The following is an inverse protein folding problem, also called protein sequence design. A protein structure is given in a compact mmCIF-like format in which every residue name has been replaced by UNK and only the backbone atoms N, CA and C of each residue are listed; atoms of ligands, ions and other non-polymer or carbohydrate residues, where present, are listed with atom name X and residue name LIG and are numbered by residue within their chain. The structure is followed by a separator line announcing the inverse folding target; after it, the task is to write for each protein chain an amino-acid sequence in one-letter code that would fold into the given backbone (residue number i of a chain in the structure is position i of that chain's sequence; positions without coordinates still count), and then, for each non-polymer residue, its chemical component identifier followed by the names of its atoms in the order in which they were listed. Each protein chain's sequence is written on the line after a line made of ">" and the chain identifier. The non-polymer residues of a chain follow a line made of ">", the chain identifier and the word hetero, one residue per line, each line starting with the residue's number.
data_IF_298957871397
#
_entry.id   IF_298957871397
#
_cell.length_a   1.000
_cell.length_b   1.000
_cell.length_c   1.000
_cell.angle_alpha   90.00
_cell.angle_beta   90.00
_cell.angle_gamma   90.00
#
_symmetry.space_group_name_H-M   'P 1'
#
loop_
_entity.id
_entity.type
_entity.pdbx_description
1 polymer ?
#
# COMPACT_ATOMS: atom_id res chain seq x y z
N UNK A 1 17.28 45.38 11.60
CA UNK A 1 17.35 45.14 10.14
C UNK A 1 16.75 46.28 9.14
N UNK A 2 16.88 46.36 8.37
CA UNK A 2 15.74 46.83 7.25
C UNK A 2 14.56 46.45 7.21
N UNK A 3 13.13 47.18 6.42
CA UNK A 3 11.69 46.34 6.12
C UNK A 3 12.00 45.70 4.43
N UNK A 4 13.14 45.98 4.26
CA UNK A 4 13.15 44.80 2.61
C UNK A 4 14.37 43.63 3.46
N UNK A 5 15.08 43.80 3.83
CA UNK A 5 15.47 42.63 4.88
C UNK A 5 14.63 41.55 5.46
N UNK A 6 13.33 42.26 6.44
CA UNK A 6 12.62 41.52 7.03
C UNK A 6 11.89 40.84 6.22
N UNK A 7 11.16 41.63 4.80
CA UNK A 7 10.16 41.43 3.65
C UNK A 7 11.08 40.06 2.96
N UNK A 8 12.36 40.13 2.79
CA UNK A 8 12.92 38.97 2.13
C UNK A 8 13.32 37.90 2.63
N UNK A 9 13.50 37.96 3.84
CA UNK A 9 13.61 36.72 5.06
C UNK A 9 12.01 36.34 5.13
N UNK A 10 11.37 36.62 5.31
CA UNK A 10 10.02 36.14 5.61
C UNK A 10 9.32 35.39 4.07
N UNK A 11 10.16 35.70 2.98
CA UNK A 11 9.09 35.03 1.81
C UNK A 11 10.57 34.31 1.67
N UNK A 12 11.75 33.94 1.67
CA UNK A 12 12.35 33.02 1.51
C UNK A 12 12.22 31.73 2.63
N UNK A 13 11.20 31.55 3.86
CA UNK A 13 11.00 31.28 5.21
C UNK A 13 9.63 30.59 4.43
N UNK A 14 8.70 31.30 3.47
CA UNK A 14 7.53 30.93 2.95
C UNK A 14 7.66 30.01 1.86
N UNK A 15 8.99 30.27 0.74
CA UNK A 15 8.97 29.19 -0.12
C UNK A 15 9.88 27.85 0.73
N UNK A 16 10.70 27.94 1.39
CA UNK A 16 11.22 26.73 2.04
C UNK A 16 10.01 25.85 2.66
N UNK A 17 9.47 26.46 3.24
CA UNK A 17 8.05 25.61 4.10
C UNK A 17 6.88 25.05 2.75
N UNK A 18 6.88 25.98 1.77
CA UNK A 18 5.96 25.48 0.81
C UNK A 18 6.75 24.07 -0.05
N UNK A 19 8.26 24.38 -0.52
CA UNK A 19 9.15 22.87 -0.40
C UNK A 19 8.72 21.56 -0.16
N UNK A 20 8.99 22.08 1.36
CA UNK A 20 8.93 21.15 2.71
C UNK A 20 7.72 19.99 1.93
N UNK A 21 6.77 21.08 2.09
CA UNK A 21 5.35 20.29 2.13
C UNK A 21 4.96 19.70 1.00
N UNK A 22 5.33 20.02 -0.48
CA UNK A 22 5.48 19.40 -1.12
C UNK A 22 6.49 18.23 -1.15
N UNK A 23 7.60 18.31 -0.96
CA UNK A 23 8.21 16.89 -1.27
C UNK A 23 7.71 16.04 -0.28
N UNK A 24 6.66 16.25 0.98
CA UNK A 24 5.44 15.48 1.49
C UNK A 24 4.77 14.60 1.11
N UNK A 25 4.11 15.45 -0.33
CA UNK A 25 3.21 14.73 -1.08
C UNK A 25 3.93 13.25 -1.65
N UNK A 26 3.19 12.30 -1.53
CA UNK A 26 3.53 11.64 -2.31
C UNK A 26 2.10 10.84 -3.28
N UNK A 27 2.74 10.77 -4.44
CA UNK A 27 1.77 10.03 -5.16
C UNK A 27 2.20 8.56 -6.06
N UNK A 28 1.35 7.57 -6.25
CA UNK A 28 1.34 6.19 -6.52
C UNK A 28 1.94 6.32 -8.32
N UNK A 29 2.46 5.48 -8.79
CA UNK A 29 3.03 5.20 -10.18
C UNK A 29 1.42 4.07 -10.51
N UNK A 30 0.71 4.77 -11.38
CA UNK A 30 -0.39 3.74 -11.91
C UNK A 30 0.55 2.82 -13.23
N UNK A 31 2.00 2.94 -13.09
CA UNK A 31 2.90 2.24 -14.43
C UNK A 31 3.39 1.31 -13.71
N UNK A 32 4.28 1.14 -12.32
CA UNK A 32 4.78 0.68 -12.20
C UNK A 32 3.57 -0.71 -11.04
N UNK A 33 2.58 -0.75 -11.19
CA UNK A 33 2.18 -1.59 -10.15
C UNK A 33 2.70 -3.40 -10.29
N UNK A 34 3.05 -3.81 -9.61
CA UNK A 34 3.54 -4.97 -9.04
C UNK A 34 2.21 -6.20 -8.41
N UNK A 35 2.09 -6.88 -9.21
CA UNK A 35 0.79 -7.84 -9.25
C UNK A 35 2.09 -8.75 -8.40
N UNK A 36 1.41 -9.19 -7.03
CA UNK A 36 2.10 -10.30 -6.17
C UNK A 36 1.03 -11.82 -6.38
N UNK A 37 2.32 -12.58 -6.32
CA UNK A 37 1.45 -14.44 -6.69
C UNK A 37 1.04 -14.36 -5.26
N UNK A 38 -0.19 -14.75 -4.73
CA UNK A 38 -0.51 -15.19 -3.87
C UNK A 38 -1.16 -16.96 -3.71
N UNK A 39 0.40 -17.58 -3.43
CA UNK A 39 -0.65 -19.18 -3.51
C UNK A 39 -1.75 -19.20 -2.68
N UNK A 40 -2.44 -20.49 -2.86
CA UNK A 40 -3.82 -20.84 -2.21
C UNK A 40 -3.82 -21.83 -1.30
N UNK A 41 -2.32 -21.89 -0.68
CA UNK A 41 -1.60 -23.11 0.06
C UNK A 41 -1.42 -23.32 1.52
N UNK A 42 -2.48 -22.15 2.35
CA UNK A 42 -2.34 -21.62 3.35
C UNK A 42 -0.95 -21.47 4.24
N UNK A 43 0.05 -21.53 3.45
CA UNK A 43 1.43 -21.36 4.25
C UNK A 43 1.66 -19.40 4.07
N UNK A 44 2.65 -19.06 4.76
CA UNK A 44 3.24 -17.88 4.91
C UNK A 44 4.08 -17.89 3.67
N UNK A 45 3.84 -16.02 3.04
CA UNK A 45 4.81 -16.21 2.69
C UNK A 45 5.57 -14.78 2.61
N UNK A 46 6.18 -14.19 2.07
CA UNK A 46 6.40 -12.42 2.22
C UNK A 46 7.12 -12.20 0.79
N UNK A 47 6.94 -10.36 1.28
CA UNK A 47 7.66 -9.87 -0.09
C UNK A 47 8.12 -8.50 1.00
N UNK A 48 9.31 -8.51 0.17
CA UNK A 48 9.89 -6.82 0.52
C UNK A 48 10.31 -5.96 -0.53
N UNK A 49 9.19 -5.13 -0.07
CA UNK A 49 9.29 -3.76 -1.04
C UNK A 49 10.61 -3.17 -1.59
N UNK A 50 10.93 -2.57 -2.76
CA UNK A 50 12.06 -2.47 -3.21
C UNK A 50 11.57 -0.54 -2.73
N UNK A 51 10.68 -0.12 -2.89
CA UNK A 51 10.47 1.02 -2.21
C UNK A 51 9.30 1.31 -1.50
N UNK A 52 9.19 3.12 -1.06
CA UNK A 52 7.42 3.31 -0.53
C UNK A 52 6.86 3.41 -1.22
N UNK A 53 5.59 2.40 -0.78
CA UNK A 53 4.23 2.89 -1.54
C UNK A 53 3.03 2.00 -1.00
N UNK A 54 2.13 1.76 -2.01
CA UNK A 54 0.85 0.92 -1.38
C UNK A 54 0.72 -0.30 -1.55
N UNK A 55 0.23 -1.02 -0.61
CA UNK A 55 -0.25 -2.16 -0.60
C UNK A 55 -1.75 -2.08 -0.98
N UNK A 56 -2.02 -2.89 -2.32
CA UNK A 56 -3.27 -2.69 -2.46
C UNK A 56 -3.68 -4.63 -2.00
N UNK A 57 -4.66 -4.80 -1.33
CA UNK A 57 -5.24 -6.49 -1.32
C UNK A 57 -6.56 -6.44 -0.79
N UNK A 58 -6.64 -7.55 -1.81
CA UNK A 58 -8.74 -8.20 -1.51
C UNK A 58 -9.16 -9.39 -2.24
N UNK A 59 -10.12 -9.42 -1.63
CA UNK A 59 -10.58 -10.77 -1.38
C UNK A 59 -12.25 -10.61 -1.96
N UNK A 60 -12.57 -11.13 -3.36
CA UNK A 60 -13.84 -11.96 -3.49
C UNK A 60 -14.49 -13.38 -3.63
N UNK A 61 -15.34 -13.60 -2.31
CA UNK A 61 -15.47 -14.63 -2.64
C UNK A 61 -16.92 -15.76 -2.44
N UNK A 62 -17.57 -16.29 -3.79
CA UNK A 62 -18.44 -16.20 -4.32
C UNK A 62 -19.15 -17.95 -3.96
N UNK A 63 -18.05 -18.70 -3.47
CA UNK A 63 -18.42 -20.16 -2.60
C UNK A 63 -17.15 -20.41 -1.83
N UNK A 64 -17.53 -21.20 -1.46
CA UNK A 64 -16.77 -22.05 -0.15
C UNK A 64 -16.67 -21.10 1.32
N UNK A 65 -15.42 -21.03 1.26
CA UNK A 65 -15.01 -20.59 2.74
C UNK A 65 -13.09 -19.92 1.93
N UNK A 66 -13.27 -18.54 2.04
CA UNK A 66 -12.17 -17.96 1.47
C UNK A 66 -11.59 -17.24 2.41
N UNK A 67 -10.19 -17.27 2.72
CA UNK A 67 -9.11 -16.46 3.53
C UNK A 67 -8.13 -15.52 3.65
N UNK A 68 -7.83 -14.52 3.67
CA UNK A 68 -6.51 -13.95 3.31
C UNK A 68 -6.15 -13.35 4.30
N UNK A 69 -5.08 -13.28 5.12
CA UNK A 69 -3.95 -12.90 5.79
C UNK A 69 -3.25 -11.74 5.04
N UNK A 70 -3.04 -10.45 5.79
CA UNK A 70 -2.19 -10.02 5.42
C UNK A 70 -1.42 -9.03 6.96
N UNK A 71 0.08 -9.04 6.71
CA UNK A 71 0.52 -8.29 7.75
C UNK A 71 1.75 -7.09 7.18
N UNK A 72 1.47 -6.38 7.38
CA UNK A 72 2.18 -4.54 7.15
C UNK A 72 2.33 -4.08 8.20
N UNK A 73 3.08 -3.19 8.36
CA UNK A 73 3.31 -2.46 8.83
C UNK A 73 3.18 -1.93 10.64
N UNK A 74 3.13 -3.28 11.01
CA UNK A 74 2.68 -3.34 12.11
C UNK A 74 1.66 -3.62 12.96
N UNK A 75 0.70 -3.98 11.26
CA UNK A 75 -0.88 -4.44 11.07
C UNK A 75 -0.79 -5.91 10.85
N UNK A 76 -1.68 -6.64 11.61
CA UNK A 76 -2.36 -7.30 10.96
C UNK A 76 -4.13 -7.60 9.89
N UNK A 77 -4.00 -7.63 9.30
CA UNK A 77 -5.14 -7.85 8.14
C UNK A 77 -6.40 -9.00 8.27
N UNK A 78 -7.04 -8.94 8.73
CA UNK A 78 -7.94 -10.68 8.34
C UNK A 78 -9.36 -10.60 7.34
N UNK A 79 -9.30 -10.45 6.32
CA UNK A 79 -10.62 -11.21 5.30
C UNK A 79 -10.78 -12.49 5.58
N UNK A 80 -11.95 -12.94 6.06
CA UNK A 80 -12.34 -14.22 6.26
C UNK A 80 -14.06 -14.30 5.70
N UNK A 81 -13.91 -15.13 4.71
CA UNK A 81 -15.48 -14.88 3.83
C UNK A 81 -15.91 -16.06 3.46
N UNK A 82 -17.65 -15.94 3.70
CA UNK A 82 -18.03 -17.71 3.19
C UNK A 82 -19.45 -17.54 1.97
N UNK A 83 -18.94 -17.96 1.21
CA UNK A 83 -19.70 -17.32 -0.36
C UNK A 83 -20.77 -16.23 -0.27
N UNK A 84 -20.27 -15.26 0.11
CA UNK A 84 -21.04 -14.03 -0.01
C UNK A 84 -20.84 -13.44 -1.25
N UNK A 85 -20.39 -13.80 -2.28
CA UNK A 85 -19.58 -12.77 -3.09
C UNK A 85 -19.46 -11.70 -3.15
N UNK A 86 -19.53 -10.68 -1.80
CA UNK A 86 -18.73 -9.62 -1.82
C UNK A 86 -16.94 -9.64 -1.75
N UNK A 87 -16.80 -8.31 -2.61
CA UNK A 87 -15.56 -7.98 -2.31
C UNK A 87 -15.08 -6.81 -1.31
N UNK A 88 -14.17 -7.40 -0.39
CA UNK A 88 -13.52 -7.25 0.64
C UNK A 88 -12.06 -6.12 -0.10
N UNK A 89 -11.37 -4.93 0.71
CA UNK A 89 -10.08 -4.86 0.28
C UNK A 89 -9.93 -3.70 1.26
N UNK A 90 -8.47 -3.57 1.41
CA UNK A 90 -7.66 -2.29 1.74
C UNK A 90 -6.66 -1.79 1.69
N UNK A 91 -6.53 -1.27 1.48
CA UNK A 91 -5.01 -0.56 1.20
C UNK A 91 -4.01 0.09 2.30
N UNK A 92 -2.88 -0.25 2.82
CA UNK A 92 -1.90 0.06 3.44
C UNK A 92 -0.36 0.79 2.83
N UNK A 93 -0.29 2.10 3.42
CA UNK A 93 1.11 2.10 3.01
C UNK A 93 2.12 1.14 3.42
N UNK A 94 3.52 0.85 2.88
CA UNK A 94 4.29 0.17 3.42
C UNK A 94 6.16 0.55 2.92
N UNK A 95 6.82 0.77 3.88
CA UNK A 95 8.33 1.42 3.70
C UNK A 95 9.16 0.61 3.10
N UNK A 96 9.94 0.51 2.19
CA UNK A 96 11.10 0.31 1.25
C UNK A 96 12.12 -0.45 2.54
N UNK A 97 12.08 -2.35 2.24
CA UNK A 97 12.89 -3.22 3.01
C UNK A 97 11.89 -3.43 4.52
N UNK A 98 10.61 -3.00 4.16
CA UNK A 98 10.13 -3.53 5.34
C UNK A 98 9.08 -4.92 4.91
N UNK A 99 9.62 -5.93 5.47
CA UNK A 99 8.83 -7.17 5.22
C UNK A 99 7.13 -7.35 5.41
N UNK A 100 6.51 -7.65 4.29
CA UNK A 100 5.20 -7.98 4.46
C UNK A 100 4.89 -9.47 4.48
N UNK A 101 4.48 -10.45 5.13
CA UNK A 101 3.70 -11.55 4.96
C UNK A 101 2.44 -12.02 4.91
N UNK A 102 1.95 -12.42 4.33
CA UNK A 102 0.82 -12.99 3.80
C UNK A 102 0.33 -14.69 3.84
N UNK A 103 -0.93 -14.72 3.68
CA UNK A 103 -1.04 -15.78 4.08
C UNK A 103 -2.80 -16.11 2.92
N UNK A 104 -3.06 -17.05 2.36
CA UNK A 104 -4.16 -17.42 1.34
C UNK A 104 -5.42 -18.85 1.27
N UNK A 105 -5.87 -18.88 1.54
CA UNK A 105 -6.97 -20.23 1.32
C UNK A 105 -7.92 -19.32 0.36
N UNK A 106 -8.52 -19.97 -1.27
CA UNK A 106 -9.37 -19.87 -1.55
C UNK A 106 -9.90 -21.00 -2.19
N UNK A 107 -11.14 -21.44 -2.06
CA UNK A 107 -11.55 -22.52 -2.81
C UNK A 107 -11.80 -21.90 -4.45
N UNK A 108 -11.42 -23.18 -5.26
CA UNK A 108 -10.71 -22.56 -7.08
C UNK A 108 -12.45 -22.25 -7.78
N UNK A 109 -13.55 -21.63 -6.86
CA UNK A 109 -14.96 -21.91 -7.52
C UNK A 109 -15.30 -20.76 -8.04
N UNK A 110 -14.48 -19.91 -8.81
CA UNK A 110 -14.94 -18.33 -8.95
C UNK A 110 -14.38 -17.52 -7.97
N UNK A 111 -13.48 -17.66 -6.96
CA UNK A 111 -12.86 -16.76 -6.09
C UNK A 111 -11.91 -16.22 -6.57
N UNK A 112 -11.27 -14.84 -5.90
CA UNK A 112 -10.76 -14.07 -6.21
C UNK A 112 -9.94 -12.80 -5.17
N UNK A 113 -8.66 -13.09 -5.29
CA UNK A 113 -7.95 -12.71 -4.29
C UNK A 113 -6.75 -11.56 -4.96
N UNK A 114 -6.21 -10.61 -4.42
CA UNK A 114 -5.43 -9.46 -5.14
C UNK A 114 -4.83 -9.35 -3.94
N UNK A 115 -3.11 -9.04 -4.37
CA UNK A 115 -2.24 -8.23 -4.04
C UNK A 115 -1.67 -7.78 -4.51
N UNK A 116 -1.64 -6.34 -4.66
CA UNK A 116 -0.57 -5.33 -5.45
C UNK A 116 0.21 -4.45 -4.67
N UNK A 117 1.79 -4.14 -4.97
CA UNK A 117 2.49 -2.92 -4.34
C UNK A 117 2.50 -1.93 -6.05
N UNK A 118 1.94 -0.73 -4.86
CA UNK A 118 1.80 0.44 -5.67
C UNK A 118 3.23 1.21 -5.53
N UNK A 119 3.69 1.16 -6.17
CA UNK A 119 5.16 1.88 -5.65
C UNK A 119 4.74 3.89 -5.59
N UNK A 120 5.79 4.52 -4.55
CA UNK A 120 5.33 6.27 -4.90
C UNK A 120 6.48 6.45 -6.01
N UNK A 121 5.41 7.50 -6.94
CA UNK A 121 6.51 8.48 -7.59
C UNK A 121 7.83 8.79 -6.88
N UNK A 122 8.76 8.91 -7.13
CA UNK A 122 9.80 9.96 -6.99
C UNK A 122 9.93 10.86 -7.37
N UNK A 123 9.59 11.95 -6.16
CA UNK A 123 9.68 13.43 -6.51
C UNK A 123 10.77 14.37 -6.57
N UNK A 124 11.17 14.49 -7.58
CA UNK A 124 12.56 15.25 -7.80
C UNK A 124 12.10 16.91 -7.59
#
# INVERSE_FOLDING_TARGET
>A
MSLKSLVQLFAEKFLQSKKEWVAQQRNVSSSDVVALSLPNDNDLHSYVPPADGLLVFGQSCSSGACYLEVNASGARFNLDQSGTGIYQGFTVQVNRGQTVSFKATADNRGNYSILHFIPFVSQT
#
